data_IF_668500288269
#
_entry.id   IF_668500288269
#
_cell.length_a   1.000
_cell.length_b   1.000
_cell.length_c   1.000
_cell.angle_alpha   90.00
_cell.angle_beta   90.00
_cell.angle_gamma   90.00
#
_symmetry.space_group_name_H-M   'P 1'
#
loop_
_entity.id
_entity.type
_entity.pdbx_description
1 polymer ?
#
# COMPACT_ATOMS: atom_id res chain seq x y z
N UNK A 1 1.83 -22.98 -2.39
CA UNK A 1 0.82 -22.83 -3.47
C UNK A 1 1.22 -21.78 -4.35
N UNK A 2 1.81 -22.02 -5.68
CA UNK A 2 2.33 -20.93 -7.06
C UNK A 2 0.57 -20.72 -7.43
N UNK A 3 0.43 -19.64 -6.93
CA UNK A 3 -0.79 -18.91 -7.68
C UNK A 3 -1.01 -18.75 -9.09
N UNK A 4 0.09 -18.62 -9.59
CA UNK A 4 0.63 -18.49 -10.94
C UNK A 4 -0.16 -19.93 -11.93
N UNK A 5 0.58 -20.62 -11.29
CA UNK A 5 -0.10 -22.20 -11.81
C UNK A 5 -1.19 -23.35 -11.83
N UNK A 6 -1.68 -22.06 -10.31
CA UNK A 6 -3.06 -23.02 -9.46
C UNK A 6 -4.16 -22.94 -10.59
N UNK A 7 -5.32 -23.57 -10.21
CA UNK A 7 -6.36 -23.61 -11.13
C UNK A 7 -7.40 -22.52 -10.42
N UNK A 8 -8.29 -22.57 -11.03
CA UNK A 8 -9.48 -21.40 -10.90
C UNK A 8 -10.01 -21.70 -9.81
N UNK A 9 -10.46 -22.99 -9.18
CA UNK A 9 -11.10 -23.18 -7.79
C UNK A 9 -9.89 -22.91 -6.65
N UNK A 10 -8.55 -23.25 -6.63
CA UNK A 10 -7.47 -23.37 -5.51
C UNK A 10 -7.16 -21.19 -5.73
N UNK A 11 -7.15 -21.18 -6.83
CA UNK A 11 -7.51 -19.61 -6.64
C UNK A 11 -8.56 -18.60 -5.73
N UNK A 12 -9.59 -19.16 -6.03
CA UNK A 12 -10.94 -18.76 -5.33
C UNK A 12 -11.18 -18.86 -3.96
N UNK A 13 -10.45 -20.25 -3.68
CA UNK A 13 -10.77 -20.47 -2.39
C UNK A 13 -9.10 -19.60 -1.24
N UNK A 14 -8.42 -19.20 -2.57
CA UNK A 14 -7.96 -18.36 -1.43
C UNK A 14 -7.66 -16.86 -1.30
N UNK A 15 -8.29 -16.22 -2.87
CA UNK A 15 -8.63 -14.74 -3.03
C UNK A 15 -10.00 -14.64 -2.24
N UNK A 16 -9.87 -13.60 -1.02
CA UNK A 16 -10.70 -12.83 -0.39
C UNK A 16 -10.55 -13.36 1.38
N UNK A 17 -10.27 -15.06 1.24
CA UNK A 17 -9.88 -16.21 2.70
C UNK A 17 -8.27 -15.66 3.42
N UNK A 18 -7.87 -16.05 2.36
CA UNK A 18 -6.05 -16.07 2.46
C UNK A 18 -5.18 -14.97 1.77
N UNK A 19 -6.01 -14.33 0.92
CA UNK A 19 -5.25 -12.84 0.53
C UNK A 19 -6.43 -12.16 0.39
N UNK A 20 -6.39 -10.94 0.83
CA UNK A 20 -7.46 -9.91 0.26
C UNK A 20 -6.73 -8.53 0.20
N UNK A 21 -7.44 -8.14 -0.53
CA UNK A 21 -7.17 -6.81 -1.28
C UNK A 21 -8.14 -5.60 -0.66
N UNK A 22 -7.31 -4.41 -0.38
CA UNK A 22 -8.47 -2.70 -0.26
C UNK A 22 -8.10 -2.48 -1.57
N UNK A 23 -8.74 -1.90 -2.33
CA UNK A 23 -8.19 -1.23 -3.82
C UNK A 23 -7.89 0.28 -3.45
N UNK A 24 -7.82 1.43 -4.52
CA UNK A 24 -7.59 2.45 -3.96
C UNK A 24 -8.55 3.35 -4.32
N UNK A 25 -9.75 2.80 -5.27
CA UNK A 25 -11.09 3.48 -5.02
C UNK A 25 -11.53 2.64 -4.76
N UNK A 26 -12.77 3.44 -3.39
CA UNK A 26 -13.71 2.25 -3.06
C UNK A 26 -14.84 2.67 -3.81
N UNK A 27 -15.34 3.68 -4.56
CA UNK A 27 -16.41 3.77 -5.61
C UNK A 27 -16.74 2.41 -7.06
N UNK A 28 -15.26 1.97 -7.53
CA UNK A 28 -14.79 0.97 -8.17
C UNK A 28 -15.51 -0.43 -7.41
N UNK A 29 -14.86 -0.47 -6.10
CA UNK A 29 -14.90 -2.08 -5.65
C UNK A 29 -16.41 -2.18 -4.80
N UNK A 30 -17.51 -1.11 -4.58
CA UNK A 30 -18.66 -1.65 -3.85
C UNK A 30 -19.66 -1.12 -4.77
N UNK A 31 -20.46 -2.35 -5.30
CA UNK A 31 -21.83 -1.89 -6.15
C UNK A 31 -22.76 -1.11 -5.62
N UNK A 32 -22.66 0.04 -6.35
CA UNK A 32 -23.97 1.30 -5.86
C UNK A 32 -25.60 0.78 -6.03
N UNK A 33 -25.81 -0.22 -7.10
CA UNK A 33 -27.11 -0.26 -6.60
C UNK A 33 -27.34 -1.84 -5.47
N UNK A 34 -26.55 -2.08 -4.85
CA UNK A 34 -26.90 -3.39 -3.83
C UNK A 34 -26.26 -2.71 -2.45
N UNK A 35 -27.01 -2.98 -1.26
CA UNK A 35 -26.94 -3.10 0.21
C UNK A 35 -26.10 -3.10 0.29
N UNK A 36 -25.33 -2.86 1.31
CA UNK A 36 -23.51 -3.02 2.32
C UNK A 36 -23.49 -4.01 2.40
N UNK A 37 -24.52 -4.70 3.63
CA UNK A 37 -25.21 -5.60 4.17
C UNK A 37 -24.64 -7.18 3.26
N UNK A 38 -25.52 -7.03 1.77
CA UNK A 38 -25.52 -7.69 0.91
C UNK A 38 -24.60 -8.09 0.10
N UNK A 39 -23.60 -7.19 0.20
CA UNK A 39 -22.18 -7.26 -0.23
C UNK A 39 -21.14 -7.70 0.50
N UNK A 40 -21.30 -7.41 1.70
CA UNK A 40 -20.32 -8.33 2.72
C UNK A 40 -20.91 -9.74 2.86
N UNK A 41 -22.11 -9.34 3.01
CA UNK A 41 -22.55 -11.56 2.80
C UNK A 41 -21.86 -12.39 1.70
N UNK A 42 -22.09 -11.24 0.35
CA UNK A 42 -21.36 -12.21 -0.98
C UNK A 42 -20.16 -12.83 -0.55
N UNK A 43 -19.29 -12.09 0.02
CA UNK A 43 -18.01 -12.33 0.86
C UNK A 43 -18.50 -13.85 1.16
N UNK A 44 -18.88 -13.62 1.99
CA UNK A 44 -19.08 -15.16 3.73
C UNK A 44 -19.71 -16.43 2.44
N UNK A 45 -20.28 -16.18 1.42
CA UNK A 45 -21.22 -16.78 0.52
C UNK A 45 -20.31 -17.71 -0.33
N UNK A 46 -19.24 -16.71 -0.72
CA UNK A 46 -18.06 -17.21 -1.42
C UNK A 46 -17.29 -17.77 -1.00
N UNK A 47 -17.19 -18.12 0.30
CA UNK A 47 -16.34 -19.23 0.70
C UNK A 47 -17.11 -20.09 1.66
N UNK A 48 -18.34 -20.63 1.43
CA UNK A 48 -19.56 -21.53 1.87
C UNK A 48 -19.41 -21.32 3.42
N UNK A 49 -19.28 -19.81 3.97
CA UNK A 49 -19.60 -19.76 5.39
C UNK A 49 -20.42 -18.83 5.54
N UNK A 50 -21.99 -18.68 4.80
CA UNK A 50 -23.42 -18.21 5.10
C UNK A 50 -24.00 -18.77 5.91
N UNK A 51 -23.51 -19.12 7.16
CA UNK A 51 -24.48 -20.14 8.00
C UNK A 51 -25.35 -19.20 8.77
N UNK A 52 -25.88 -19.23 9.89
CA UNK A 52 -26.75 -19.32 10.63
C UNK A 52 -26.14 -17.37 11.10
N UNK A 53 -24.77 -17.13 11.31
CA UNK A 53 -24.62 -15.97 11.63
C UNK A 53 -24.19 -14.95 10.76
N UNK A 54 -24.20 -15.04 9.75
CA UNK A 54 -23.37 -14.11 8.78
C UNK A 54 -23.96 -12.88 9.22
N UNK A 55 -25.26 -12.67 9.43
CA UNK A 55 -25.49 -11.28 9.81
C UNK A 55 -25.12 -10.66 10.97
N UNK A 56 -24.55 -11.65 12.08
CA UNK A 56 -23.97 -11.04 13.21
C UNK A 56 -22.35 -10.50 13.16
N UNK A 57 -22.07 -11.41 12.02
CA UNK A 57 -20.47 -11.09 11.01
C UNK A 57 -20.55 -10.21 10.36
N UNK A 58 -21.20 -9.85 9.89
CA UNK A 58 -21.52 -8.02 9.06
C UNK A 58 -21.76 -7.33 10.31
N UNK A 59 -22.64 -7.11 11.09
CA UNK A 59 -22.93 -7.03 11.91
C UNK A 59 -21.26 -5.61 12.66
N UNK A 60 -20.27 -7.21 13.18
CA UNK A 60 -19.63 -7.08 13.92
C UNK A 60 -18.49 -6.83 13.00
N UNK A 61 -18.06 -6.64 11.88
CA UNK A 61 -17.40 -6.41 10.56
C UNK A 61 -17.34 -4.87 10.46
N UNK A 62 -18.67 -4.60 10.17
CA UNK A 62 -18.78 -2.90 10.26
C UNK A 62 -18.50 -2.18 11.33
N UNK A 63 -18.83 -2.77 12.66
CA UNK A 63 -18.63 -2.32 14.03
C UNK A 63 -17.16 -2.19 14.25
N UNK A 64 -16.13 -2.61 13.94
CA UNK A 64 -14.83 -2.88 14.26
C UNK A 64 -13.83 -1.90 13.22
N UNK A 65 -14.87 -1.86 11.96
CA UNK A 65 -14.14 -0.59 11.40
C UNK A 65 -14.49 0.66 11.68
N UNK A 66 -15.68 0.78 12.58
CA UNK A 66 -16.45 2.44 13.42
C UNK A 66 -16.93 2.78 12.23
N UNK A 67 -17.85 1.73 11.77
CA UNK A 67 -19.55 2.54 11.11
C UNK A 67 -20.30 2.77 12.06
N UNK A 68 -20.77 4.08 12.19
CA UNK A 68 -21.73 4.15 13.25
C UNK A 68 -23.22 3.22 12.63
N UNK A 69 -23.70 3.26 13.72
CA UNK A 69 -24.99 2.09 13.53
C UNK A 69 -25.23 1.14 12.36
N UNK A 70 -24.50 -0.12 12.61
CA UNK A 70 -24.31 -0.91 11.42
C UNK A 70 -25.41 -1.68 11.18
N UNK A 71 -26.37 -1.88 11.74
CA UNK A 71 -27.72 -2.51 11.29
C UNK A 71 -28.39 -1.57 10.65
N UNK A 72 -28.28 -0.20 10.40
CA UNK A 72 -28.45 0.65 9.37
C UNK A 72 -28.05 0.65 8.17
N UNK A 73 -26.62 0.91 8.79
CA UNK A 73 -25.63 0.96 7.62
C UNK A 73 -25.91 -0.51 6.55
N UNK A 74 -25.96 -1.73 7.25
CA UNK A 74 -26.47 -2.86 6.13
C UNK A 74 -27.33 -3.02 5.32
N UNK A 75 -28.17 -2.17 5.65
CA UNK A 75 -29.83 -1.45 5.09
C UNK A 75 -29.30 -0.69 4.06
N UNK A 76 -28.66 0.02 4.23
CA UNK A 76 -27.88 1.24 3.44
C UNK A 76 -27.24 1.09 2.02
N UNK A 77 -27.36 2.03 0.69
CA UNK A 77 -26.48 1.70 0.00
C UNK A 77 -25.62 2.64 -0.23
N UNK A 78 -24.23 2.35 -1.03
CA UNK A 78 -23.11 3.26 -0.93
C UNK A 78 -23.44 4.62 -0.85
N UNK A 79 -23.73 5.02 -1.85
CA UNK A 79 -24.03 6.53 -2.35
C UNK A 79 -24.40 7.28 -1.17
N UNK A 80 -25.24 6.51 -0.30
CA UNK A 80 -25.70 7.40 1.06
C UNK A 80 -24.61 7.79 2.36
N UNK A 81 -22.98 7.15 1.55
CA UNK A 81 -22.07 7.04 2.61
C UNK A 81 -20.62 8.14 2.18
N UNK A 82 -20.31 8.73 3.16
CA UNK A 82 -19.25 10.06 2.98
C UNK A 82 -17.69 8.77 2.39
N UNK A 83 -16.95 9.38 1.80
CA UNK A 83 -15.99 8.68 1.01
C UNK A 83 -15.06 8.27 2.24
N UNK A 84 -15.19 8.90 3.38
CA UNK A 84 -14.13 7.70 4.17
C UNK A 84 -14.95 6.44 5.11
N UNK A 85 -16.42 6.74 4.81
CA UNK A 85 -17.22 5.84 5.12
C UNK A 85 -17.19 4.47 4.36
N UNK A 86 -17.19 5.02 3.44
CA UNK A 86 -17.29 3.62 2.22
C UNK A 86 -15.46 2.96 2.20
N UNK A 87 -14.82 3.64 2.18
CA UNK A 87 -13.49 3.19 2.67
C UNK A 87 -13.44 2.39 3.81
N UNK A 88 -13.72 2.49 4.81
CA UNK A 88 -14.25 1.86 5.85
C UNK A 88 -15.13 0.46 6.13
N UNK A 89 -16.07 0.45 4.65
CA UNK A 89 -16.96 -0.28 4.71
C UNK A 89 -15.97 -1.53 3.84
N UNK A 90 -14.87 -0.97 2.53
CA UNK A 90 -14.25 -1.62 1.41
C UNK A 90 -13.09 -2.62 2.85
N UNK A 91 -13.01 -1.76 3.88
CA UNK A 91 -11.51 -2.60 4.57
C UNK A 91 -12.61 -3.99 5.52
N UNK A 92 -13.49 -3.32 5.66
CA UNK A 92 -14.27 -4.48 6.76
C UNK A 92 -14.92 -5.74 5.38
N UNK A 93 -14.93 -5.26 4.18
CA UNK A 93 -15.66 -6.59 3.75
C UNK A 93 -13.74 -7.50 2.92
N UNK A 94 -12.80 -6.56 3.25
CA UNK A 94 -11.43 -6.75 2.80
C UNK A 94 -10.77 -8.20 4.05
N UNK A 95 -11.42 -7.63 5.44
CA UNK A 95 -10.75 -8.27 6.57
C UNK A 95 -11.66 -9.20 7.23
N UNK A 96 -13.01 -9.47 6.81
CA UNK A 96 -14.34 -10.46 7.14
C UNK A 96 -13.75 -11.63 7.59
N UNK A 97 -12.93 -12.39 6.59
CA UNK A 97 -12.45 -13.47 6.48
C UNK A 97 -11.00 -14.00 7.24
N UNK A 98 -10.69 -12.27 8.29
CA UNK A 98 -9.18 -12.65 8.98
C UNK A 98 -8.24 -13.06 7.96
N UNK A 99 -7.87 -12.63 6.49
CA UNK A 99 -7.04 -12.65 5.91
C UNK A 99 -5.28 -13.46 6.66
N UNK A 100 -4.71 -14.06 5.94
CA UNK A 100 -3.36 -14.04 6.62
C UNK A 100 -2.62 -13.05 5.67
N UNK A 101 -2.87 -12.33 4.58
CA UNK A 101 -2.03 -11.65 3.96
C UNK A 101 -2.85 -10.12 3.39
N UNK A 102 -3.01 -9.13 3.55
CA UNK A 102 -3.76 -7.98 2.90
C UNK A 102 -2.93 -6.68 2.47
N UNK A 103 -3.54 -7.05 1.01
CA UNK A 103 -3.02 -5.83 -0.02
C UNK A 103 -3.26 -4.62 0.04
N UNK A 104 -2.96 -3.95 0.41
CA UNK A 104 -3.57 -2.27 0.37
C UNK A 104 -2.92 -1.80 -0.60
N UNK A 105 -3.70 -1.38 -1.83
CA UNK A 105 -3.13 -0.29 -2.67
C UNK A 105 -3.56 1.07 -2.72
N UNK A 106 -2.61 2.02 -2.63
CA UNK A 106 -3.20 3.58 -2.12
C UNK A 106 -4.69 3.87 -1.12
N UNK A 107 -4.32 3.19 -0.35
CA UNK A 107 -5.67 2.69 0.34
C UNK A 107 -6.64 4.22 0.86
N UNK A 108 -5.62 5.32 1.03
CA UNK A 108 -6.15 6.37 2.08
C UNK A 108 -5.60 7.59 1.08
N UNK A 109 -5.48 7.53 -0.68
CA UNK A 109 -5.24 8.54 -1.32
C UNK A 109 -6.56 9.64 -1.70
N UNK A 110 -7.28 9.30 -1.45
CA UNK A 110 -8.27 10.50 -1.73
C UNK A 110 -9.39 11.04 -0.16
N UNK A 111 -8.61 10.31 1.27
CA UNK A 111 -9.10 10.92 1.85
C UNK A 111 -8.21 11.85 2.68
N UNK A 112 -9.28 12.69 3.46
CA UNK A 112 -8.34 14.31 4.22
C UNK A 112 -7.38 13.30 5.49
N UNK A 113 -6.42 14.30 6.19
CA UNK A 113 -5.62 13.37 7.10
C UNK A 113 -5.88 13.10 8.30
N UNK A 114 -7.15 13.29 8.73
CA UNK A 114 -7.83 12.95 9.91
C UNK A 114 -8.74 11.45 9.25
N UNK A 115 -9.35 11.41 8.73
CA UNK A 115 -9.92 9.78 8.42
C UNK A 115 -8.36 9.22 7.48
N UNK A 116 -7.26 9.54 7.01
CA UNK A 116 -6.20 8.88 6.81
C UNK A 116 -5.47 8.04 8.04
N UNK A 117 -5.35 9.33 9.08
CA UNK A 117 -4.71 8.74 10.38
C UNK A 117 -5.75 7.76 11.09
N UNK A 118 -7.08 7.77 10.90
CA UNK A 118 -8.28 6.96 11.74
C UNK A 118 -8.13 5.51 11.18
N UNK A 119 -8.16 5.45 9.56
CA UNK A 119 -7.71 4.69 8.84
C UNK A 119 -6.47 3.47 8.84
N UNK A 120 -5.24 4.61 9.63
CA UNK A 120 -3.96 3.42 9.70
C UNK A 120 -3.98 2.97 10.83
N UNK A 121 -4.65 3.94 11.54
CA UNK A 121 -4.72 3.33 13.61
C UNK A 121 -5.43 2.07 13.28
N UNK A 122 -6.74 1.87 12.64
CA UNK A 122 -7.81 0.79 12.58
C UNK A 122 -6.86 -0.54 12.14
N UNK A 123 -6.35 -0.34 10.79
CA UNK A 123 -6.14 -1.81 10.02
C UNK A 123 -4.50 -2.03 10.87
N UNK A 124 -3.49 -0.61 11.58
CA UNK A 124 -2.24 -1.12 12.75
C UNK A 124 -3.08 -2.16 13.58
N UNK A 125 -3.92 -2.10 14.07
CA UNK A 125 -4.80 -2.29 15.23
C UNK A 125 -5.14 -4.00 14.67
N UNK A 126 -5.98 -4.31 13.73
CA UNK A 126 -6.28 -5.29 12.62
C UNK A 126 -5.01 -6.18 12.81
N UNK A 127 -4.05 -5.95 11.82
CA UNK A 127 -3.18 -6.57 11.94
C UNK A 127 -2.30 -7.01 13.18
N UNK A 128 -2.26 -6.49 14.15
CA UNK A 128 -2.04 -6.66 15.61
C UNK A 128 -2.44 -7.60 16.40
N UNK A 129 -4.54 -7.70 15.96
CA UNK A 129 -5.07 -8.82 16.91
C UNK A 129 -4.52 -9.94 16.05
N UNK A 130 -4.74 -9.90 14.58
CA UNK A 130 -5.09 -11.23 14.10
C UNK A 130 -3.72 -11.91 13.53
N UNK A 131 -2.28 -11.01 13.36
CA UNK A 131 -1.37 -11.23 13.28
C UNK A 131 -1.00 -11.34 11.63
N UNK A 132 -1.54 -10.78 10.85
CA UNK A 132 -1.80 -10.85 9.33
C UNK A 132 -0.54 -10.29 8.78
N UNK A 133 0.15 -10.58 7.84
CA UNK A 133 0.84 -9.63 6.96
C UNK A 133 0.74 -9.19 5.96
N UNK A 134 1.14 -7.50 6.04
CA UNK A 134 0.60 -6.55 5.19
C UNK A 134 1.26 -6.43 4.13
N UNK A 135 1.02 -5.72 2.77
CA UNK A 135 1.50 -5.02 1.87
C UNK A 135 1.28 -4.11 1.56
N UNK A 136 1.71 -2.60 1.60
CA UNK A 136 1.30 -1.47 1.70
C UNK A 136 2.03 -0.63 0.47
N UNK A 137 0.67 -0.55 -0.74
CA UNK A 137 1.33 0.43 -1.41
C UNK A 137 1.20 1.87 -1.40
N UNK A 138 2.06 2.55 -1.26
CA UNK A 138 1.45 4.18 -0.86
C UNK A 138 2.49 4.68 -1.56
N UNK A 139 2.12 6.20 -2.20
CA UNK A 139 3.41 7.36 -2.30
C UNK A 139 3.43 7.66 -1.07
N UNK A 140 2.77 7.90 0.20
CA UNK A 140 2.92 9.01 1.20
C UNK A 140 4.03 8.22 2.48
N UNK A 141 5.30 8.63 1.88
CA UNK A 141 6.39 8.72 3.06
C UNK A 141 6.30 8.50 4.96
N UNK A 142 5.28 9.44 4.60
CA UNK A 142 4.64 9.48 6.25
C UNK A 142 3.99 8.48 6.95
N UNK A 143 3.13 7.90 6.13
CA UNK A 143 2.33 6.60 6.04
C UNK A 143 3.29 5.60 6.69
N UNK A 144 4.19 5.60 5.66
CA UNK A 144 5.67 3.95 5.30
C UNK A 144 6.40 4.11 6.68
N UNK A 145 6.94 5.81 7.53
CA UNK A 145 7.78 6.04 8.30
C UNK A 145 6.81 5.14 9.67
N UNK A 146 5.46 4.73 9.90
CA UNK A 146 4.86 4.47 11.05
C UNK A 146 4.20 3.42 11.17
N UNK A 147 3.77 2.92 9.66
CA UNK A 147 2.82 1.37 9.57
C UNK A 147 3.87 0.03 9.25
N UNK A 148 5.02 0.56 8.41
CA UNK A 148 5.99 -0.74 7.67
C UNK A 148 6.96 -1.05 8.08
N UNK A 149 7.42 -2.24 8.48
CA UNK A 149 8.38 -2.87 9.08
C UNK A 149 9.70 -2.84 7.78
N UNK A 150 9.51 -3.16 6.50
CA UNK A 150 9.83 -3.20 5.79
C UNK A 150 9.70 -2.43 4.47
N UNK A 151 10.61 -1.79 3.53
CA UNK A 151 10.51 -0.39 2.28
C UNK A 151 10.72 -1.20 1.14
N UNK A 152 10.07 -1.81 0.56
CA UNK A 152 10.23 -1.41 -1.48
C UNK A 152 10.21 -0.20 -1.93
N UNK A 153 11.43 0.07 -2.54
CA UNK A 153 11.48 1.48 -3.46
C UNK A 153 11.25 0.99 -4.73
N UNK A 154 10.56 1.93 -5.57
CA UNK A 154 9.95 1.50 -6.86
C UNK A 154 10.39 2.57 -7.63
N UNK A 155 10.85 2.51 -8.88
CA UNK A 155 10.98 3.57 -10.00
C UNK A 155 11.15 3.35 -11.37
N UNK A 156 9.91 3.73 -12.23
CA UNK A 156 9.90 3.19 -13.58
C UNK A 156 9.64 1.32 -13.48
N UNK A 157 8.60 1.14 -12.61
CA UNK A 157 8.52 -0.60 -13.19
C UNK A 157 9.57 -1.02 -11.91
N UNK A 158 10.50 -0.41 -11.56
CA UNK A 158 11.85 -1.23 -11.20
C UNK A 158 12.06 -1.14 -9.49
N UNK A 159 12.85 -2.45 -9.27
CA UNK A 159 13.03 -2.22 -7.41
C UNK A 159 14.51 -1.42 -7.43
N UNK A 160 14.62 -0.69 -6.80
CA UNK A 160 15.70 0.36 -6.45
C UNK A 160 16.15 0.81 -5.10
N UNK A 161 15.64 0.09 -4.31
CA UNK A 161 16.36 -0.07 -3.54
C UNK A 161 15.16 -0.77 -2.20
N UNK A 162 15.75 -2.01 -0.86
CA UNK A 162 14.80 -2.51 -0.45
C UNK A 162 15.89 -2.31 1.08
N UNK A 163 15.11 -2.47 1.98
CA UNK A 163 15.64 -2.42 3.72
C UNK A 163 14.48 -2.01 4.69
N UNK A 164 15.26 -2.14 5.99
CA UNK A 164 14.15 -1.69 6.90
C UNK A 164 14.20 -0.27 6.60
N UNK A 165 12.84 0.20 7.34
CA UNK A 165 12.35 1.59 7.33
C UNK A 165 13.56 2.53 7.90
N UNK A 166 13.85 1.82 9.36
CA UNK A 166 15.29 2.76 9.67
C UNK A 166 16.39 3.37 8.86
N UNK A 167 16.50 1.88 7.87
CA UNK A 167 17.70 2.05 7.01
C UNK A 167 17.19 2.96 5.90
N UNK A 168 16.26 2.84 5.45
CA UNK A 168 15.83 4.04 4.22
C UNK A 168 15.65 4.98 4.41
N UNK A 169 15.61 5.74 5.99
CA UNK A 169 15.14 7.34 6.52
C UNK A 169 16.67 7.50 6.36
N UNK A 170 16.78 7.15 7.09
CA UNK A 170 18.25 7.45 7.53
C UNK A 170 19.52 7.32 6.71
N UNK A 171 19.95 5.90 5.62
CA UNK A 171 20.98 5.72 5.33
C UNK A 171 20.87 4.99 4.05
N UNK A 172 19.81 6.30 2.96
CA UNK A 172 19.32 5.75 1.80
C UNK A 172 20.63 5.81 0.98
N UNK A 173 20.69 4.29 0.34
CA UNK A 173 21.81 3.87 -0.98
C UNK A 173 21.72 4.62 -2.21
N UNK A 174 20.33 4.56 -2.29
CA UNK A 174 19.58 4.82 -4.36
C UNK A 174 20.07 6.34 -3.79
N UNK A 175 20.25 7.30 -5.37
CA UNK A 175 20.45 8.44 -5.32
C UNK A 175 18.79 8.59 -5.44
N UNK A 176 17.81 8.04 -5.88
CA UNK A 176 16.64 8.33 -6.18
C UNK A 176 15.83 8.11 -4.73
N UNK A 177 16.03 7.18 -4.12
CA UNK A 177 15.63 6.97 -2.83
C UNK A 177 16.12 8.67 -1.60
N UNK A 178 17.40 9.08 -1.74
CA UNK A 178 17.60 10.16 -0.93
C UNK A 178 16.67 11.59 -1.88
N UNK A 179 16.73 11.56 -3.24
CA UNK A 179 15.92 12.51 -3.39
C UNK A 179 14.34 12.71 -3.44
N UNK A 180 14.20 11.51 -2.89
CA UNK A 180 12.70 11.23 -2.47
C UNK A 180 12.56 11.59 -0.85
N UNK A 181 13.02 11.89 -0.42
CA UNK A 181 13.59 11.57 1.06
C UNK A 181 13.93 13.12 1.27
N UNK A 182 14.87 14.32 0.27
CA UNK A 182 15.15 15.50 0.83
C UNK A 182 13.81 16.20 0.14
N UNK A 183 12.55 15.21 -0.61
CA UNK A 183 12.01 16.30 -1.00
C UNK A 183 11.10 16.65 -0.01
N UNK A 184 11.04 15.70 1.08
CA UNK A 184 9.38 15.64 2.49
C UNK A 184 9.57 16.96 2.87
N UNK A 185 9.03 17.66 3.31
CA UNK A 185 8.52 18.95 4.43
C UNK A 185 9.38 18.12 5.89
N UNK A 186 10.59 19.17 5.92
CA UNK A 186 11.15 19.17 6.86
C UNK A 186 10.55 20.18 8.37
N UNK A 187 9.85 19.28 8.80
CA UNK A 187 9.00 19.86 10.43
C UNK A 187 9.57 21.15 11.41
N UNK A 188 10.78 21.32 10.68
CA UNK A 188 11.72 21.94 11.81
C UNK A 188 11.49 23.62 11.36
N UNK A 189 12.28 23.92 10.16
CA UNK A 189 12.20 25.12 9.73
C UNK A 189 11.10 25.87 9.11
N UNK A 190 11.33 26.99 10.17
CA UNK A 190 10.23 28.44 9.89
C UNK A 190 10.66 29.41 9.04
N UNK A 191 11.94 28.86 8.40
CA UNK A 191 12.37 29.74 7.41
C UNK A 191 11.44 29.09 6.18
N UNK A 192 10.85 29.38 4.85
CA UNK A 192 10.53 29.47 3.82
C UNK A 192 11.62 28.41 2.46
N UNK A 193 12.22 27.39 3.57
CA UNK A 193 13.35 26.58 2.84
C UNK A 193 12.15 26.01 1.63
N UNK A 194 12.44 26.22 -0.13
CA UNK A 194 12.20 25.68 -1.30
C UNK A 194 12.76 24.04 -1.27
N UNK A 195 11.38 23.43 -0.88
CA UNK A 195 11.48 21.74 -1.13
C UNK A 195 12.38 21.28 -2.49
N UNK A 196 13.45 20.74 -2.11
CA UNK A 196 14.24 20.10 -2.96
C UNK A 196 13.53 19.09 -4.04
N UNK A 197 13.24 19.80 -5.18
CA UNK A 197 12.69 18.16 -6.03
C UNK A 197 13.58 18.12 -7.03
N UNK A 198 13.53 16.37 -7.23
CA UNK A 198 14.07 15.71 -8.04
C UNK A 198 13.98 16.51 -9.67
N UNK A 199 15.12 16.77 -9.84
CA UNK A 199 14.99 17.25 -11.73
C UNK A 199 14.90 16.36 -12.46
N UNK A 200 14.60 17.25 -13.61
CA UNK A 200 13.78 16.56 -15.06
C UNK A 200 12.41 15.40 -14.70
N UNK A 201 12.07 14.92 -15.89
CA UNK A 201 10.80 14.21 -16.06
C UNK A 201 10.91 12.81 -15.92
N UNK A 202 10.22 11.46 -14.96
CA UNK A 202 10.25 10.50 -15.01
C UNK A 202 9.92 9.62 -15.96
N UNK A 203 10.95 9.00 -17.25
CA UNK A 203 10.93 8.09 -18.48
C UNK A 203 9.55 7.36 -18.22
N UNK A 204 8.88 7.28 -19.65
CA UNK A 204 8.09 6.64 -20.17
C UNK A 204 8.44 5.06 -19.53
N UNK A 205 7.32 4.40 -18.94
CA UNK A 205 7.87 2.98 -18.62
C UNK A 205 7.98 2.03 -19.47
N UNK A 206 7.57 2.37 -20.99
CA UNK A 206 7.87 1.38 -22.58
C UNK A 206 9.10 1.99 -23.17
N UNK A 207 9.62 2.45 -22.36
CA UNK A 207 11.02 3.64 -23.02
C UNK A 207 12.19 3.28 -21.83
N UNK A 208 11.70 2.50 -20.60
CA UNK A 208 13.00 2.05 -20.22
C UNK A 208 14.00 1.02 -20.87
N UNK A 209 14.71 1.14 -21.34
CA UNK A 209 16.36 1.04 -22.22
C UNK A 209 17.13 -0.38 -20.77
N UNK A 210 18.10 -1.25 -21.44
CA UNK A 210 19.21 -1.75 -20.60
C UNK A 210 19.69 -1.41 -20.17
N UNK A 211 19.34 0.03 -19.22
CA UNK A 211 19.98 1.27 -18.63
C UNK A 211 19.34 1.22 -17.33
N UNK A 212 20.41 2.39 -16.59
CA UNK A 212 19.43 2.42 -15.28
C UNK A 212 18.51 3.52 -15.96
N UNK A 213 17.02 3.05 -14.45
CA UNK A 213 15.88 4.08 -15.46
C UNK A 213 16.24 5.49 -14.64
N UNK A 214 16.90 5.61 -13.22
CA UNK A 214 17.62 6.67 -12.98
C UNK A 214 18.18 8.04 -13.74
N UNK A 215 19.01 7.12 -14.65
CA UNK A 215 20.70 7.69 -14.81
C UNK A 215 19.99 9.15 -15.60
N UNK A 216 19.34 9.61 -16.45
CA UNK A 216 18.70 10.71 -16.88
C UNK A 216 18.61 11.83 -15.99
N UNK A 217 18.19 11.22 -14.34
CA UNK A 217 17.76 12.49 -13.41
C UNK A 217 18.79 12.54 -12.55
N UNK A 218 19.59 11.43 -12.21
CA UNK A 218 20.61 11.30 -11.58
C UNK A 218 22.22 11.96 -11.70
N UNK A 219 22.41 12.95 -10.58
CA UNK A 219 23.27 14.05 -10.70
C UNK A 219 24.82 13.12 -10.53
N UNK A 220 24.71 11.88 -10.23
CA UNK A 220 25.76 10.59 -9.91
C UNK A 220 25.86 9.95 -11.03
N UNK A 221 25.00 9.88 -12.02
CA UNK A 221 24.94 9.10 -13.37
C UNK A 221 26.24 9.03 -14.60
N UNK A 222 26.92 8.05 -14.31
CA UNK A 222 28.17 7.53 -15.41
C UNK A 222 27.63 6.80 -16.50
N UNK A 223 28.82 6.28 -17.91
CA UNK A 223 28.17 6.06 -19.00
C UNK A 223 27.91 4.80 -18.55
N UNK A 224 28.43 3.90 -17.53
CA UNK A 224 28.05 3.14 -17.23
C UNK A 224 26.57 2.66 -16.89
N UNK A 225 26.03 3.77 -15.78
CA UNK A 225 24.83 3.89 -15.72
C UNK A 225 23.38 4.29 -17.38
N UNK A 226 23.77 4.90 -18.12
CA UNK A 226 23.70 4.98 -19.34
C UNK A 226 23.68 3.48 -20.53
N UNK A 227 24.31 2.60 -19.98
CA UNK A 227 24.88 1.53 -21.04
C UNK A 227 24.21 -0.01 -20.23
N UNK A 228 24.57 0.01 -18.59
CA UNK A 228 23.75 -1.04 -18.26
C UNK A 228 22.74 -1.26 -17.32
N UNK A 229 21.65 -1.59 -16.78
CA UNK A 229 20.67 -2.06 -15.69
C UNK A 229 21.72 -2.70 -14.40
N UNK A 230 21.91 -1.91 -13.06
CA UNK A 230 22.19 -2.18 -12.23
C UNK A 230 21.48 -3.33 -11.45
N UNK A 231 21.49 -4.46 -11.19
CA UNK A 231 21.17 -5.50 -10.16
C UNK A 231 21.00 -5.05 -8.71
N UNK A 232 19.97 -5.27 -8.03
CA UNK A 232 19.47 -5.22 -6.98
C UNK A 232 20.95 -5.88 -5.94
N UNK A 233 21.59 -5.52 -5.76
CA UNK A 233 22.47 -6.46 -4.72
C UNK A 233 22.91 -6.07 -3.49
N UNK A 234 23.05 -6.85 -2.54
CA UNK A 234 23.08 -6.14 -0.75
C UNK A 234 24.58 -5.60 -0.96
N UNK A 235 24.64 -4.98 0.60
CA UNK A 235 25.27 -4.26 1.64
C UNK A 235 25.13 -4.66 2.75
N UNK A 236 25.69 -4.06 3.76
CA UNK A 236 25.85 -4.14 5.54
C UNK A 236 24.08 -3.60 5.87
N UNK A 237 23.50 -2.77 5.06
CA UNK A 237 22.62 -1.82 5.37
C UNK A 237 21.12 -2.73 4.53
N UNK A 238 21.52 -1.99 3.43
CA UNK A 238 20.01 -2.42 2.47
C UNK A 238 20.58 -3.15 0.89
N UNK A 239 19.38 -3.59 0.28
CA UNK A 239 20.05 -4.41 -0.74
C UNK A 239 19.17 -2.44 -1.84
N UNK A 240 20.46 -2.58 -2.57
CA UNK A 240 20.37 -1.46 -3.75
C UNK A 240 20.89 -1.41 -5.03
N UNK A 241 19.76 -0.99 -6.18
CA UNK A 241 19.87 -1.31 -7.66
C UNK A 241 20.49 -0.42 -7.92
N UNK A 242 22.21 -0.11 -7.93
CA UNK A 242 22.88 1.22 -8.14
C UNK A 242 24.62 1.02 -8.21
N UNK A 243 25.31 1.31 -9.39
CA UNK A 243 26.24 1.64 -9.87
C UNK A 243 27.48 1.88 -8.56
N UNK A 244 26.80 3.69 -8.49
CA UNK A 244 27.56 4.53 -7.30
C UNK A 244 26.77 4.85 -6.15
N UNK A 245 26.15 4.10 -5.43
CA UNK A 245 25.74 3.84 -3.82
C UNK A 245 26.25 5.47 -3.26
N UNK A 246 25.14 5.88 -2.38
CA UNK A 246 25.43 6.95 -1.39
C UNK A 246 26.34 6.44 -0.11
N UNK A 247 27.59 7.18 -0.10
CA UNK A 247 28.34 6.39 0.89
C UNK A 247 27.62 6.49 2.42
N UNK A 248 27.54 5.62 3.29
CA UNK A 248 27.02 5.75 4.75
C UNK A 248 27.99 7.16 5.31
N UNK A 249 26.69 7.85 5.68
CA UNK A 249 27.06 9.03 6.71
C UNK A 249 27.15 8.33 8.08
N UNK A 250 28.46 8.52 8.48
CA UNK A 250 29.18 7.92 9.71
C UNK A 250 28.53 8.94 10.56
#
# INVERSE_FOLDING_TARGET
VDLLNADQETRRSIRGNQISMIYQDPMTALNPVMKLGKQLEEVLDAHDLDGKNAQEVVFNALKDVGIPEPERAMNSFPHEFSGGMRQRVMIAMALILSPKLLIADEPTTALDVTIQQQILALVSEQRRKSGMSMLWITHDLGVVANLVDRVIVMYAGRIVEVGSVEQIFINPQHPYTAGLLASLPKSVDKTRARLTAIPGVPPKPWLVADSCPFAPRCDRATQECTNSTPTLSKNEFTEAACFHRIGVRK
#
